data_IF_510815507870
#
_entry.id   IF_510815507870
#
_cell.length_a   1.000
_cell.length_b   1.000
_cell.length_c   1.000
_cell.angle_alpha   90.00
_cell.angle_beta   90.00
_cell.angle_gamma   90.00
#
_symmetry.space_group_name_H-M   'P 1'
#
loop_
_entity.id
_entity.type
_entity.pdbx_description
1 polymer ?
#
# COMPACT_ATOMS: atom_id res chain seq x y z
N UNK A 1 -0.88 12.34 17.06
CA UNK A 1 -0.08 13.14 16.35
C UNK A 1 -0.87 14.32 15.99
N UNK A 2 -0.97 15.41 15.39
CA UNK A 2 -1.82 16.60 14.97
C UNK A 2 -2.32 16.11 13.32
N UNK A 3 -3.59 16.49 13.14
CA UNK A 3 -4.03 16.26 12.18
C UNK A 3 -3.40 17.38 11.17
N UNK A 4 -3.13 16.80 9.66
CA UNK A 4 -3.18 18.21 9.14
C UNK A 4 -4.65 19.15 9.22
N UNK A 5 -3.81 20.48 8.92
CA UNK A 5 -4.93 21.44 9.44
C UNK A 5 -6.28 21.54 8.73
N UNK A 6 -6.04 21.10 7.57
CA UNK A 6 -7.34 20.87 6.65
C UNK A 6 -8.42 19.70 7.13
N UNK A 7 -7.56 18.31 7.71
CA UNK A 7 -8.53 17.47 8.63
C UNK A 7 -9.26 18.03 10.09
N UNK A 8 -8.36 18.62 10.69
CA UNK A 8 -8.85 19.53 11.94
C UNK A 8 -9.98 20.40 11.76
N UNK A 9 -10.55 20.98 10.32
CA UNK A 9 -11.59 21.50 9.87
C UNK A 9 -12.73 21.40 9.62
N UNK A 10 -12.56 19.72 9.40
CA UNK A 10 -13.79 19.05 8.48
C UNK A 10 -14.11 17.67 9.60
N UNK A 11 -14.70 17.89 10.51
CA UNK A 11 -14.97 16.98 11.64
C UNK A 11 -16.22 16.20 11.13
N UNK A 12 -16.57 15.00 11.32
CA UNK A 12 -17.71 14.02 10.75
C UNK A 12 -17.61 13.28 9.01
N UNK A 13 -16.81 13.40 8.66
CA UNK A 13 -16.93 13.15 7.49
C UNK A 13 -16.51 11.58 7.74
N UNK A 14 -17.73 11.05 6.96
CA UNK A 14 -17.86 9.12 7.03
C UNK A 14 -17.70 9.18 5.51
N UNK A 15 -16.89 7.90 4.92
CA UNK A 15 -17.47 7.31 3.23
C UNK A 15 -17.96 5.77 4.14
N UNK A 16 -19.15 5.05 2.76
CA UNK A 16 -19.86 4.45 3.00
C UNK A 16 -19.24 3.25 2.18
N UNK A 17 -19.32 2.52 2.45
CA UNK A 17 -18.52 1.08 1.62
C UNK A 17 -19.64 -0.35 1.71
N UNK A 18 -20.05 -0.79 0.92
CA UNK A 18 -20.79 -2.20 1.62
C UNK A 18 -21.25 -1.93 3.02
N UNK A 19 -22.29 -0.61 2.91
CA UNK A 19 -22.90 -0.59 4.29
C UNK A 19 -22.45 -0.52 5.23
N UNK A 20 -20.57 -0.02 5.27
CA UNK A 20 -20.31 -0.15 6.75
C UNK A 20 -19.52 1.43 6.44
N UNK A 21 -19.66 2.23 7.65
CA UNK A 21 -19.85 3.66 7.74
C UNK A 21 -18.11 3.39 8.21
N UNK A 22 -17.33 4.45 7.61
CA UNK A 22 -15.91 4.85 7.94
C UNK A 22 -15.78 6.08 8.06
N UNK A 23 -15.35 6.25 9.49
CA UNK A 23 -14.92 7.31 9.94
C UNK A 23 -13.66 7.93 9.12
N UNK A 24 -13.72 9.19 8.92
CA UNK A 24 -12.01 9.56 8.15
C UNK A 24 -11.72 11.11 9.23
N UNK A 25 -10.37 11.15 9.17
CA UNK A 25 -9.14 10.22 8.35
C UNK A 25 -9.55 8.67 9.47
N UNK A 26 -8.72 7.90 8.55
CA UNK A 26 -8.34 6.28 9.48
C UNK A 26 -7.12 6.46 10.23
N UNK A 27 -7.61 6.64 11.39
CA UNK A 27 -6.48 7.02 12.83
C UNK A 27 -5.85 5.36 13.19
N UNK A 28 -4.67 5.49 13.71
CA UNK A 28 -4.25 3.93 14.04
C UNK A 28 -3.50 4.58 15.84
N UNK A 29 -3.46 3.31 16.36
CA UNK A 29 -1.92 3.97 17.88
C UNK A 29 -2.20 2.68 18.07
N UNK A 30 -1.16 2.37 18.46
CA UNK A 30 -0.16 1.52 19.41
C UNK A 30 0.08 0.45 18.69
N UNK A 31 0.64 0.75 17.34
CA UNK A 31 1.13 -0.14 15.87
C UNK A 31 2.11 -0.70 16.23
N UNK A 32 2.64 -1.82 16.52
CA UNK A 32 4.17 -1.90 15.81
C UNK A 32 4.68 -2.09 14.42
N UNK A 33 5.56 -1.95 13.96
CA UNK A 33 5.96 -2.16 12.48
C UNK A 33 7.31 -2.42 12.28
N UNK A 34 7.51 -3.07 11.33
CA UNK A 34 9.21 -3.93 10.48
C UNK A 34 8.96 -3.00 9.31
N UNK A 35 9.87 -2.61 8.86
CA UNK A 35 10.16 -2.40 7.15
C UNK A 35 11.78 -2.66 6.96
N UNK A 36 12.08 -3.19 5.80
CA UNK A 36 13.44 -3.36 4.80
C UNK A 36 13.09 -2.89 3.46
N UNK A 37 13.94 -2.41 2.98
CA UNK A 37 14.52 -1.91 1.70
C UNK A 37 15.33 -2.95 0.82
N UNK A 38 14.77 -3.43 -0.13
CA UNK A 38 16.10 -4.01 -0.89
C UNK A 38 15.87 -3.40 -2.62
N UNK A 39 17.34 -3.84 -2.76
CA UNK A 39 17.82 -3.15 -4.36
C UNK A 39 16.83 -4.04 -5.28
N UNK A 40 16.54 -3.43 -6.37
CA UNK A 40 16.23 -4.54 -7.55
C UNK A 40 16.54 -4.18 -8.92
N UNK A 41 16.20 -4.64 -9.94
CA UNK A 41 16.65 -4.16 -11.27
C UNK A 41 15.51 -3.42 -11.31
N UNK A 42 15.63 -1.92 -12.21
CA UNK A 42 14.90 -0.99 -12.12
C UNK A 42 14.00 -1.16 -13.79
N UNK A 43 14.84 -1.82 -14.07
CA UNK A 43 14.07 -2.07 -15.85
C UNK A 43 13.05 -3.27 -15.42
N UNK A 44 13.16 -4.12 -14.83
CA UNK A 44 12.19 -5.42 -14.31
C UNK A 44 10.90 -4.69 -13.47
N UNK A 45 11.65 -3.49 -12.52
CA UNK A 45 10.45 -2.96 -11.65
C UNK A 45 9.46 -2.25 -12.68
N UNK A 46 9.90 -1.52 -13.60
CA UNK A 46 9.06 -0.45 -14.76
C UNK A 46 7.97 -1.39 -15.06
N UNK A 47 8.48 -2.70 -15.55
CA UNK A 47 7.01 -3.66 -16.35
C UNK A 47 5.99 -4.04 -15.24
N UNK A 48 6.63 -4.06 -13.67
CA UNK A 48 5.29 -3.35 -12.45
C UNK A 48 4.47 -2.81 -12.51
N UNK A 49 4.88 -1.64 -12.76
CA UNK A 49 4.45 -0.42 -12.89
C UNK A 49 3.40 -0.35 -13.70
N UNK A 50 2.15 0.29 -13.82
CA UNK A 50 1.19 0.82 -14.32
C UNK A 50 1.24 2.55 -15.25
N UNK A 51 0.86 2.47 -16.70
CA UNK A 51 1.13 3.64 -17.03
C UNK A 51 2.42 4.37 -17.12
N UNK A 52 2.32 5.43 -17.79
CA UNK A 52 4.15 6.07 -18.27
C UNK A 52 4.35 6.81 -17.64
N UNK A 53 3.45 7.49 -16.71
CA UNK A 53 3.86 8.53 -15.92
C UNK A 53 4.26 8.01 -14.47
N UNK A 54 4.37 6.63 -13.79
CA UNK A 54 4.67 6.48 -12.64
C UNK A 54 6.22 5.74 -13.23
N UNK A 55 7.37 5.85 -12.89
CA UNK A 55 8.61 5.46 -12.96
C UNK A 55 9.45 5.29 -11.30
N UNK A 56 10.37 3.51 -11.16
CA UNK A 56 10.42 2.99 -10.29
C UNK A 56 11.74 4.24 -10.21
N UNK A 57 12.40 4.35 -8.49
CA UNK A 57 12.81 5.34 -7.79
C UNK A 57 14.18 4.75 -8.18
N UNK A 58 15.00 5.21 -9.24
CA UNK A 58 16.33 5.03 -9.33
C UNK A 58 17.29 5.45 -8.00
N UNK A 59 17.99 4.98 -7.15
CA UNK A 59 19.18 4.83 -6.47
C UNK A 59 20.65 5.22 -6.76
N UNK A 60 21.00 4.12 -7.46
CA UNK A 60 22.10 4.30 -8.23
C UNK A 60 22.37 3.43 -9.75
N UNK A 61 22.83 3.76 -10.69
CA UNK A 61 22.63 2.72 -11.56
C UNK A 61 21.79 2.53 -12.46
N UNK A 62 21.15 1.28 -12.48
CA UNK A 62 19.89 0.27 -12.82
C UNK A 62 19.07 0.21 -11.55
N UNK A 63 19.72 0.55 -10.68
CA UNK A 63 19.11 0.00 -9.13
C UNK A 63 18.12 0.72 -8.89
N UNK A 64 16.77 0.54 -8.62
CA UNK A 64 15.86 1.28 -7.74
C UNK A 64 15.65 0.03 -6.57
N UNK A 65 14.19 0.82 -5.70
CA UNK A 65 13.67 0.04 -4.36
C UNK A 65 12.86 -1.08 -3.77
N UNK A 66 12.49 -2.12 -3.76
CA UNK A 66 11.75 -3.02 -3.34
C UNK A 66 11.20 -2.09 -1.71
N UNK A 67 10.07 -2.21 -1.55
CA UNK A 67 9.56 -1.60 -0.18
C UNK A 67 8.97 -2.90 0.98
N UNK A 68 9.74 -3.39 1.52
CA UNK A 68 8.19 -4.37 2.40
C UNK A 68 8.19 -3.65 3.25
N UNK A 69 7.02 -3.49 3.93
CA UNK A 69 6.26 -2.89 5.08
C UNK A 69 5.35 -3.73 5.93
N UNK A 70 5.53 -3.92 7.46
CA UNK A 70 4.36 -4.66 7.99
C UNK A 70 4.18 -4.10 9.26
N UNK A 71 2.24 -3.60 9.68
CA UNK A 71 2.00 -2.75 10.90
C UNK A 71 1.18 -4.12 11.21
N UNK A 72 1.36 -4.45 12.17
CA UNK A 72 0.78 -4.55 13.37
C UNK A 72 -0.47 -3.13 14.19
N UNK A 73 -1.65 -3.42 13.82
CA UNK A 73 -2.68 -2.13 13.80
C UNK A 73 -3.29 -2.50 14.86
N UNK A 74 -2.81 -2.32 16.35
CA UNK A 74 -3.42 -2.99 17.23
C UNK A 74 -4.68 -2.00 17.64
N UNK A 75 -4.87 -0.87 16.92
CA UNK A 75 -6.21 0.06 17.85
C UNK A 75 -6.20 1.30 16.91
N UNK A 76 -7.36 0.68 15.93
CA UNK A 76 -7.55 1.64 15.15
C UNK A 76 -9.17 2.11 14.76
N UNK A 77 -9.69 2.97 14.05
CA UNK A 77 -10.74 3.31 13.94
C UNK A 77 -11.75 2.18 13.20
N UNK A 78 -11.19 1.32 12.35
CA UNK A 78 -11.66 0.17 11.63
C UNK A 78 -11.46 -1.49 12.13
N UNK A 79 -11.12 -1.21 13.29
CA UNK A 79 -10.60 -2.37 14.15
C UNK A 79 -9.26 -2.88 14.06
N UNK A 80 -9.05 -4.16 14.73
CA UNK A 80 -7.46 -4.33 14.57
C UNK A 80 -7.01 -5.98 13.54
N UNK A 81 -5.90 -5.47 12.85
CA UNK A 81 -5.55 -6.10 11.78
C UNK A 81 -4.26 -5.87 11.23
N UNK A 82 -3.84 -6.95 10.71
CA UNK A 82 -1.80 -7.03 10.33
C UNK A 82 -2.55 -6.29 8.73
N UNK A 83 -1.25 -5.75 8.29
CA UNK A 83 -1.08 -5.16 7.11
C UNK A 83 0.31 -5.84 6.56
N UNK A 84 0.30 -6.20 5.58
CA UNK A 84 1.59 -6.41 4.71
C UNK A 84 1.79 -5.83 3.43
N UNK A 85 2.69 -4.63 3.38
CA UNK A 85 2.91 -4.21 2.27
C UNK A 85 3.82 -4.15 1.16
N UNK A 86 3.70 -4.93 -0.21
CA UNK A 86 5.00 -4.55 -0.87
C UNK A 86 4.60 -3.59 -1.61
N UNK A 87 5.45 -3.26 -1.96
CA UNK A 87 5.78 -1.60 -2.86
C UNK A 87 7.20 -1.21 -3.67
N UNK A 88 7.07 -0.71 -4.40
CA UNK A 88 8.05 -0.77 -5.51
C UNK A 88 8.36 1.10 -5.31
N UNK A 89 9.91 1.62 -4.82
CA UNK A 89 10.18 3.17 -4.66
C UNK A 89 9.75 3.68 -6.02
N UNK A 90 8.91 5.03 -6.02
CA UNK A 90 8.94 5.61 -7.44
C UNK A 90 8.30 6.92 -6.96
N UNK A 91 8.66 7.52 -8.66
CA UNK A 91 8.34 9.15 -9.35
C UNK A 91 6.93 9.57 -9.95
N UNK A 92 5.97 10.12 -10.09
CA UNK A 92 5.58 10.57 -10.68
C UNK A 92 5.26 11.27 -11.46
N UNK A 93 5.51 11.72 -12.64
CA UNK A 93 5.12 12.39 -13.66
C UNK A 93 6.22 12.45 -14.75
N UNK A 94 6.02 13.00 -15.99
CA UNK A 94 5.87 12.91 -17.48
C UNK A 94 7.42 12.23 -17.56
N UNK A 95 8.46 12.49 -17.06
CA UNK A 95 9.80 11.94 -17.32
C UNK A 95 10.58 11.23 -15.88
N UNK A 96 11.06 9.79 -15.92
CA UNK A 96 12.02 9.48 -14.35
C UNK A 96 12.53 10.75 -13.84
N UNK A 97 12.43 10.97 -12.59
CA UNK A 97 13.18 11.75 -11.27
C UNK A 97 14.59 11.28 -11.47
N UNK A 98 15.36 12.25 -11.25
CA UNK A 98 16.80 12.00 -10.53
C UNK A 98 16.77 10.74 -9.31
N UNK A 99 17.90 10.47 -9.72
CA UNK A 99 18.15 9.19 -8.34
C UNK A 99 18.13 10.09 -7.18
N UNK A 100 17.22 9.90 -6.20
CA UNK A 100 17.20 10.76 -5.33
C UNK A 100 16.71 9.51 -3.80
N UNK A 101 17.16 10.36 -2.65
CA UNK A 101 16.95 9.71 -1.24
C UNK A 101 14.82 9.79 -1.17
N UNK A 102 14.49 8.49 -1.30
CA UNK A 102 13.06 8.44 -0.93
C UNK A 102 12.49 9.49 -0.21
N UNK A 103 12.90 9.99 0.84
CA UNK A 103 12.20 10.21 2.47
C UNK A 103 12.23 11.84 2.52
N UNK A 104 12.64 12.46 1.37
CA UNK A 104 13.28 13.88 1.49
C UNK A 104 11.55 14.55 1.11
N UNK A 105 11.20 15.37 2.10
CA UNK A 105 9.91 15.98 1.69
C UNK A 105 10.01 16.97 0.03
N UNK A 106 11.02 17.25 -0.10
CA UNK A 106 11.47 18.36 -1.00
C UNK A 106 11.38 17.30 -2.61
N UNK A 107 11.45 16.40 -2.65
CA UNK A 107 11.55 15.53 -3.73
C UNK A 107 9.92 15.16 -3.85
N UNK A 108 9.69 14.94 -2.69
CA UNK A 108 7.82 14.13 -2.67
C UNK A 108 7.10 15.63 -3.69
N UNK A 109 7.71 16.61 -3.55
CA UNK A 109 7.01 17.64 -4.13
C UNK A 109 7.07 18.34 -5.39
N UNK A 110 8.46 17.90 -5.99
CA UNK A 110 8.91 18.36 -7.29
C UNK A 110 8.62 17.00 -8.22
N UNK A 111 9.42 15.89 -7.14
CA UNK A 111 9.13 14.72 -8.23
C UNK A 111 7.64 13.97 -8.19
N UNK A 112 7.00 13.83 -6.99
CA UNK A 112 6.10 13.22 -7.13
C UNK A 112 6.75 11.54 -6.36
N UNK A 113 7.95 12.05 -5.43
CA UNK A 113 8.43 10.78 -4.84
C UNK A 113 7.40 9.51 -4.03
N UNK A 114 7.62 8.46 -3.61
CA UNK A 114 6.21 7.98 -3.15
C UNK A 114 6.60 6.59 -3.14
N UNK A 115 5.56 5.71 -2.89
CA UNK A 115 5.87 3.94 -3.50
C UNK A 115 4.64 3.60 -3.85
N UNK A 116 4.55 2.84 -5.11
CA UNK A 116 3.99 1.82 -5.98
C UNK A 116 3.71 0.88 -5.25
N UNK A 117 2.29 0.63 -4.48
CA UNK A 117 1.18 -0.45 -3.62
C UNK A 117 1.26 -1.44 -4.35
N UNK A 118 2.40 -2.74 -5.15
CA UNK A 118 1.58 -4.21 -6.06
C UNK A 118 1.09 -4.80 -5.18
N UNK A 119 1.24 -5.08 -3.90
CA UNK A 119 0.66 -6.01 -3.19
C UNK A 119 -0.01 -5.37 -1.57
N UNK A 120 -1.23 -6.25 -1.34
CA UNK A 120 -1.54 -5.51 -0.08
C UNK A 120 -2.65 -6.65 0.64
N UNK A 121 -1.66 -7.45 1.36
CA UNK A 121 -2.28 -8.30 2.07
C UNK A 121 -2.92 -7.77 3.36
N UNK A 122 -4.28 -8.56 3.67
CA UNK A 122 -4.61 -7.93 4.90
C UNK A 122 -5.83 -8.81 5.69
N UNK A 123 -5.35 -8.63 7.20
CA UNK A 123 -6.21 -9.77 7.80
C UNK A 123 -7.25 -9.47 7.90
N UNK A 124 -8.36 -8.72 7.80
CA UNK A 124 -9.21 -8.08 8.02
C UNK A 124 -9.78 -7.50 6.67
N UNK A 125 -11.61 -8.01 5.84
CA UNK A 125 -12.54 -7.88 5.25
C UNK A 125 -12.67 -6.28 5.18
N UNK A 126 -13.18 -6.09 6.82
CA UNK A 126 -13.27 -4.51 6.76
C UNK A 126 -12.20 -3.43 6.37
N UNK A 127 -10.76 -3.54 6.46
CA UNK A 127 -9.53 -3.27 5.89
C UNK A 127 -9.49 -3.33 4.67
N UNK A 128 -10.29 -4.32 4.10
CA UNK A 128 -9.83 -4.31 2.54
C UNK A 128 -11.38 -3.66 1.48
N UNK A 129 -12.32 -4.09 2.43
CA UNK A 129 -13.35 -2.95 1.68
C UNK A 129 -13.03 -1.68 2.19
N UNK A 130 -12.90 -0.90 2.57
CA UNK A 130 -12.79 0.25 3.18
C UNK A 130 -11.15 0.91 2.59
N UNK A 131 -9.98 -0.33 2.27
CA UNK A 131 -8.71 0.24 1.31
C UNK A 131 -9.24 0.13 -0.17
N UNK A 132 -10.20 -0.85 -0.72
CA UNK A 132 -10.30 -0.81 -1.66
C UNK A 132 -11.02 0.43 -2.59
N UNK A 133 -12.39 0.78 -1.68
CA UNK A 133 -13.32 1.42 -1.90
C UNK A 133 -13.03 2.63 -1.63
N UNK A 134 -12.26 3.29 -0.68
CA UNK A 134 -12.18 4.97 -0.57
C UNK A 134 -10.48 5.05 -1.27
N UNK A 135 -9.71 4.16 -1.23
CA UNK A 135 -7.96 4.38 -1.62
C UNK A 135 -7.58 4.00 -3.03
N UNK A 136 -8.91 3.49 -3.13
CA UNK A 136 -8.36 2.34 -4.63
C UNK A 136 -6.86 1.00 -4.30
N UNK A 137 -6.61 0.65 -3.08
CA UNK A 137 -5.44 0.30 -2.31
C UNK A 137 -5.53 -1.11 -3.09
N UNK A 138 -4.75 -2.21 -3.60
CA UNK A 138 -5.18 -3.48 -4.07
C UNK A 138 -5.12 -4.49 -2.73
N UNK A 139 -5.87 -4.33 -1.98
CA UNK A 139 -6.17 -5.27 -0.52
C UNK A 139 -6.91 -6.21 -1.26
N UNK A 140 -6.28 -7.59 -0.51
CA UNK A 140 -7.14 -8.82 -0.11
C UNK A 140 -6.73 -9.11 1.20
N UNK A 141 -7.82 -9.93 1.57
CA UNK A 141 -7.43 -10.57 2.36
C UNK A 141 -6.42 -11.84 2.96
N UNK A 142 -5.81 -11.71 3.84
CA UNK A 142 -4.93 -13.28 3.78
C UNK A 142 -4.16 -13.54 4.99
N UNK A 143 -3.96 -14.72 4.92
CA UNK A 143 -3.63 -15.14 6.83
C UNK A 143 -2.04 -14.95 6.75
N UNK A 144 -1.98 -13.92 7.98
CA UNK A 144 -0.99 -12.93 8.43
C UNK A 144 -0.37 -13.28 9.97
N UNK A 145 0.45 -12.97 10.46
CA UNK A 145 0.98 -13.03 11.18
C UNK A 145 2.18 -12.25 11.74
N UNK A 146 2.35 -11.09 12.91
CA UNK A 146 3.48 -10.28 13.11
C UNK A 146 3.78 -10.96 15.30
N UNK A 147 5.07 -11.17 14.48
CA UNK A 147 5.96 -11.70 15.67
C UNK A 147 7.23 -11.13 16.04
N UNK A 148 7.13 -10.40 17.54
CA UNK A 148 7.83 -9.88 18.09
C UNK A 148 8.99 -11.14 18.61
N UNK A 149 9.97 -11.16 18.43
CA UNK A 149 10.90 -12.31 19.16
C UNK A 149 11.89 -11.38 19.75
N UNK A 150 13.02 -11.93 21.00
CA UNK A 150 13.79 -11.25 21.49
C UNK A 150 14.71 -10.14 20.64
N UNK A 151 15.39 -11.11 19.57
CA UNK A 151 16.32 -10.62 18.04
C UNK A 151 15.86 -10.24 17.00
N UNK A 152 14.38 -10.66 16.67
CA UNK A 152 13.62 -10.84 15.74
C UNK A 152 12.27 -10.09 15.43
N UNK A 153 12.36 -9.56 14.71
CA UNK A 153 10.33 -9.52 14.22
C UNK A 153 10.00 -9.64 12.81
N UNK A 154 9.23 -10.33 12.72
CA UNK A 154 8.38 -10.94 11.53
C UNK A 154 7.74 -11.23 11.19
N UNK A 155 7.17 -11.42 10.00
CA UNK A 155 5.90 -11.80 9.29
C UNK A 155 5.18 -12.81 8.15
N UNK A 156 4.69 -13.59 8.49
CA UNK A 156 4.56 -14.14 7.11
C UNK A 156 2.68 -13.96 6.76
N UNK A 157 3.19 -14.15 5.27
CA UNK A 157 1.54 -13.71 4.59
C UNK A 157 1.67 -14.95 3.85
N UNK A 158 0.42 -15.60 4.11
CA UNK A 158 -0.11 -17.03 3.49
C UNK A 158 -1.06 -16.75 2.84
N UNK A 159 -1.65 -17.42 1.35
CA UNK A 159 -2.66 -17.32 0.67
C UNK A 159 -3.19 -18.74 0.09
N UNK A 160 -4.33 -19.21 0.43
CA UNK A 160 -5.05 -20.39 -0.42
C UNK A 160 -4.30 -21.73 0.48
N UNK A 161 -3.32 -21.54 1.77
CA UNK A 161 -2.99 -22.49 2.65
C UNK A 161 -1.25 -22.40 1.67
N UNK A 162 -0.71 -21.66 1.07
CA UNK A 162 0.62 -21.90 1.05
C UNK A 162 1.54 -20.24 0.74
N UNK A 163 2.81 -20.57 1.25
CA UNK A 163 3.49 -19.06 1.93
C UNK A 163 3.75 -18.40 0.77
N UNK A 164 2.98 -17.03 0.68
CA UNK A 164 3.45 -16.00 -0.46
C UNK A 164 5.21 -15.47 -0.23
N UNK A 165 5.04 -14.91 0.95
CA UNK A 165 6.25 -13.93 1.63
C UNK A 165 6.34 -14.03 3.44
N UNK A 166 7.44 -14.12 3.62
CA UNK A 166 7.99 -13.37 4.36
C UNK A 166 9.18 -13.05 5.01
N UNK A 167 9.23 -12.02 5.60
CA UNK A 167 10.00 -11.58 6.13
C UNK A 167 10.49 -11.34 7.39
N UNK A 168 11.53 -11.40 7.91
CA UNK A 168 12.13 -11.03 8.89
C UNK A 168 13.32 -10.11 9.48
N UNK A 169 13.17 -9.35 10.20
CA UNK A 169 14.31 -8.29 10.88
C UNK A 169 14.86 -8.62 12.25
N UNK A 170 16.35 -8.64 11.79
CA UNK A 170 16.92 -8.00 13.21
C UNK A 170 16.47 -7.17 13.95
N UNK A 171 16.26 -6.77 15.28
CA UNK A 171 15.87 -6.21 16.30
C UNK A 171 16.89 -4.99 15.98
N UNK A 172 17.30 -4.00 16.05
CA UNK A 172 17.77 -2.95 16.49
C UNK A 172 18.47 -2.59 17.65
N UNK A 173 19.53 -2.69 17.84
CA UNK A 173 20.47 -2.29 19.87
C UNK A 173 19.44 -1.19 19.91
N UNK A 174 18.84 -0.10 19.01
CA UNK A 174 18.23 1.22 19.32
C UNK A 174 17.26 1.30 19.19
N UNK A 175 15.93 0.97 19.87
CA UNK A 175 14.43 1.57 19.37
C UNK A 175 13.91 2.51 19.61
N UNK A 176 14.57 3.62 20.01
CA UNK A 176 13.78 5.05 21.01
C UNK A 176 14.67 6.28 19.74
N UNK A 177 14.55 5.91 18.78
CA UNK A 177 14.72 7.30 17.75
C UNK A 177 13.16 7.81 17.31
N UNK A 178 13.29 9.26 18.06
CA UNK A 178 12.19 9.67 17.26
C UNK A 178 11.37 10.14 16.01
N UNK A 179 10.76 9.64 15.44
CA UNK A 179 10.00 9.75 14.22
C UNK A 179 9.32 10.49 13.30
N UNK A 180 8.84 11.51 12.82
CA UNK A 180 7.71 11.54 12.44
C UNK A 180 8.09 11.70 10.68
N UNK A 181 7.24 10.55 9.73
CA UNK A 181 7.26 11.00 8.84
C UNK A 181 5.95 11.05 7.77
N UNK A 182 5.69 10.96 6.61
CA UNK A 182 4.73 11.74 5.40
C UNK A 182 4.96 10.70 4.54
N UNK A 183 4.30 9.65 3.98
CA UNK A 183 4.46 9.09 2.72
C UNK A 183 3.70 9.17 1.46
N UNK A 184 3.71 9.01 0.51
CA UNK A 184 2.68 9.17 -0.77
C UNK A 184 2.54 7.77 -1.67
N UNK A 185 1.34 6.98 -1.41
CA UNK A 185 1.03 5.76 -2.16
C UNK A 185 0.66 5.52 -2.97
N UNK A 186 1.17 5.46 -4.40
CA UNK A 186 0.51 5.28 -5.20
C UNK A 186 0.05 3.63 -5.77
N UNK A 187 -1.56 3.56 -6.44
CA UNK A 187 -1.75 2.56 -6.88
C UNK A 187 -2.92 2.56 -8.79
N UNK A 188 -2.82 2.21 -8.48
CA UNK A 188 -3.83 1.90 -9.96
C UNK A 188 -5.18 1.30 -9.41
N UNK A 189 -6.32 1.77 -9.73
CA UNK A 189 -7.81 1.27 -9.63
C UNK A 189 -8.80 1.82 -10.96
N UNK A 190 -9.28 1.27 -11.13
CA UNK A 190 -10.47 1.62 -12.14
C UNK A 190 -10.15 2.94 -13.32
N UNK A 191 -8.65 2.15 -14.05
CA UNK A 191 -8.11 2.86 -14.79
C UNK A 191 -7.77 4.36 -14.52
N UNK A 192 -7.36 4.20 -13.04
CA UNK A 192 -6.82 5.46 -12.79
C UNK A 192 -5.40 5.26 -11.85
N UNK A 193 -4.56 6.88 -11.85
CA UNK A 193 -3.65 6.39 -10.80
C UNK A 193 -3.65 6.77 -9.29
N UNK A 194 -4.29 6.18 -8.34
CA UNK A 194 -4.63 7.14 -6.88
C UNK A 194 -3.36 7.23 -6.11
N UNK A 195 -3.41 8.25 -5.57
CA UNK A 195 -2.49 8.62 -4.53
C UNK A 195 -3.20 8.31 -3.09
N UNK A 196 -2.71 8.26 -2.27
CA UNK A 196 -2.98 8.55 -0.85
C UNK A 196 -2.06 9.07 0.04
N UNK A 197 -2.41 9.70 1.07
CA UNK A 197 -0.73 10.09 2.22
C UNK A 197 -1.01 9.41 3.74
N UNK A 198 0.31 8.50 3.73
CA UNK A 198 0.19 8.47 5.53
C UNK A 198 1.19 9.42 5.91
N UNK A 199 0.38 9.77 7.38
CA UNK A 199 1.63 10.63 8.19
C UNK A 199 1.50 9.43 9.37
N UNK A 200 2.66 9.31 10.04
CA UNK A 200 2.55 8.49 11.06
C UNK A 200 3.76 9.59 12.01
N UNK A 201 4.30 8.82 13.47
CA UNK A 201 4.82 8.76 14.15
C UNK A 201 5.03 8.23 15.17
N UNK A 202 6.40 8.49 16.36
CA UNK A 202 6.71 6.91 16.84
C UNK A 202 8.23 6.96 17.19
N UNK A 203 8.68 5.92 17.63
CA UNK A 203 10.02 5.61 17.66
C UNK A 203 10.86 4.28 17.09
N UNK A 204 12.01 4.80 16.66
CA UNK A 204 12.06 3.61 15.59
C UNK A 204 13.34 3.32 16.12
N UNK A 205 13.86 1.68 15.67
CA UNK A 205 15.23 1.53 15.33
C UNK A 205 15.87 1.29 13.74
N UNK A 206 17.07 1.56 13.51
CA UNK A 206 17.50 0.90 12.17
C UNK A 206 18.80 0.49 12.37
N UNK A 207 18.64 -0.73 11.69
CA UNK A 207 20.04 -1.50 11.10
C UNK A 207 21.28 -0.75 10.23
N UNK A 208 22.06 -0.91 10.26
CA UNK A 208 23.27 -0.52 9.50
C UNK A 208 22.88 -1.26 7.89
N UNK A 209 22.97 0.01 7.08
CA UNK A 209 22.83 -0.15 5.56
C UNK A 209 23.71 -1.30 5.21
N UNK A 210 23.43 -2.23 4.69
CA UNK A 210 24.03 -2.60 3.49
C UNK A 210 24.24 -4.68 4.24
N UNK A 211 24.06 -4.45 5.80
CA UNK A 211 24.32 -5.51 6.60
C UNK A 211 22.77 -6.50 6.22
N UNK A 212 23.18 -7.91 6.67
CA UNK A 212 22.32 -9.18 7.00
C UNK A 212 21.30 -8.80 7.64
N UNK A 213 21.04 -7.86 8.44
CA UNK A 213 19.74 -7.75 9.44
C UNK A 213 18.26 -7.37 9.08
N UNK A 214 18.38 -8.12 7.09
CA UNK A 214 16.76 -8.91 7.26
C UNK A 214 16.82 -9.39 6.02
N UNK A 215 16.26 -10.66 5.98
CA UNK A 215 15.67 -11.98 5.26
C UNK A 215 14.40 -11.73 4.65
N UNK A 216 14.53 -11.73 3.11
CA UNK A 216 13.09 -11.93 2.29
C UNK A 216 13.00 -13.20 1.95
N UNK A 217 12.44 -14.15 2.10
CA UNK A 217 11.68 -15.25 1.55
C UNK A 217 10.30 -15.50 0.83
N UNK A 218 10.19 -15.44 -0.66
CA UNK A 218 9.23 -15.27 -1.23
C UNK A 218 8.84 -17.00 -2.13
N UNK A 219 7.32 -17.08 -1.30
CA UNK A 219 6.77 -18.91 -2.19
C UNK A 219 6.73 -18.70 -3.35
N UNK A 220 5.71 -19.86 -3.64
CA UNK A 220 5.78 -20.33 -4.80
C UNK A 220 4.66 -20.09 -5.21
N UNK A 221 3.57 -19.39 -4.47
CA UNK A 221 1.98 -19.26 -4.69
C UNK A 221 2.35 -17.90 -5.88
N UNK A 222 1.03 -18.29 -7.20
CA UNK A 222 1.16 -17.46 -8.62
C UNK A 222 1.43 -15.60 -8.18
N UNK A 223 0.70 -15.46 -6.80
CA UNK A 223 0.41 -13.83 -7.15
C UNK A 223 1.69 -12.92 -6.74
N UNK A 224 2.79 -13.71 -6.03
CA UNK A 224 4.15 -13.25 -5.95
C UNK A 224 5.22 -13.77 -6.81
N UNK A 225 4.96 -14.37 -7.86
CA UNK A 225 5.99 -15.10 -8.83
C UNK A 225 6.86 -13.48 -9.73
N UNK A 226 5.93 -12.69 -9.94
CA UNK A 226 6.81 -11.42 -10.69
C UNK A 226 8.14 -10.60 -9.58
N UNK A 227 7.70 -10.92 -8.14
CA UNK A 227 8.77 -10.77 -7.31
C UNK A 227 10.22 -11.46 -8.10
N UNK A 228 10.39 -12.41 -8.55
CA UNK A 228 11.15 -13.58 -8.26
C UNK A 228 11.96 -12.91 -10.20
N UNK A 229 11.65 -12.18 -10.24
CA UNK A 229 12.10 -11.26 -11.58
C UNK A 229 12.92 -9.82 -11.37
N UNK A 230 12.61 -9.63 -10.01
CA UNK A 230 13.41 -8.10 -9.61
C UNK A 230 14.68 -8.23 -9.69
N UNK A 231 15.09 -9.45 -9.50
CA UNK A 231 16.76 -9.67 -8.81
C UNK A 231 17.04 -8.84 -7.65
N UNK A 232 16.07 -9.32 -6.43
CA UNK A 232 16.09 -8.39 -5.18
C UNK A 232 17.86 -9.09 -4.59
N UNK A 233 18.06 -7.83 -4.41
CA UNK A 233 19.43 -7.90 -3.28
C UNK A 233 19.64 -8.77 -2.16
N UNK A 234 20.35 -9.37 -1.89
CA UNK A 234 20.44 -10.55 -0.62
C UNK A 234 20.32 -9.94 0.79
N UNK A 235 20.78 -8.82 0.51
CA UNK A 235 21.26 -7.99 1.89
C UNK A 235 20.54 -6.10 1.39
N UNK A 236 19.31 -6.13 2.61
CA UNK A 236 18.34 -4.98 2.47
C UNK A 236 19.55 -3.28 2.83
N UNK A 237 18.77 -2.47 1.79
CA UNK A 237 19.72 -1.21 1.98
C UNK A 237 19.83 -0.89 3.59
N UNK A 238 18.01 -1.02 3.89
CA UNK A 238 18.34 -0.90 5.25
C UNK A 238 16.96 -1.22 5.68
N UNK A 239 17.37 -1.90 7.10
CA UNK A 239 15.69 -2.53 7.74
C UNK A 239 15.76 -1.94 9.26
N UNK A 240 14.45 -1.57 9.68
CA UNK A 240 14.14 -1.16 10.53
C UNK A 240 12.77 -1.68 11.49
N UNK A 241 12.85 -1.19 12.70
CA UNK A 241 11.55 -1.68 13.77
C UNK A 241 11.29 -0.97 14.38
N UNK A 242 9.54 -0.25 14.78
CA UNK A 242 9.08 0.54 15.19
C UNK A 242 8.35 -0.35 16.47
N UNK A 243 8.60 -0.21 17.78
CA UNK A 243 7.73 -0.95 18.39
C UNK A 243 6.20 -0.02 18.57
N UNK A 244 6.60 0.89 18.19
CA UNK A 244 5.34 1.44 18.48
C UNK A 244 4.94 2.44 17.76
N UNK A 245 3.91 3.05 16.75
CA UNK A 245 3.81 4.08 15.88
C UNK A 245 2.06 4.70 16.23
N UNK A 246 1.80 5.92 16.06
CA UNK A 246 0.31 6.04 15.24
C UNK A 246 0.30 6.74 14.51
N UNK A 247 -0.66 6.31 13.46
CA UNK A 247 -0.66 7.00 12.03
C UNK A 247 -1.94 7.61 11.29
N UNK A 248 -2.19 8.21 10.91
CA UNK A 248 -2.84 8.74 10.47
C UNK A 248 -3.44 8.35 8.77
N UNK A 249 -3.98 8.02 7.97
CA UNK A 249 -4.09 7.38 6.48
C UNK A 249 -5.25 9.17 5.91
N UNK A 250 -4.67 9.92 5.51
CA UNK A 250 -5.17 11.18 5.03
C UNK A 250 -6.73 10.59 4.38
N UNK A 251 -7.99 11.34 4.60
CA UNK A 251 -8.95 11.51 3.81
C UNK A 251 -9.17 12.17 2.10
N UNK A 252 -7.87 12.57 1.79
CA UNK A 252 -7.19 13.71 0.85
C UNK A 252 -6.94 12.20 -0.34
N UNK A 253 -7.33 12.16 -1.43
CA UNK A 253 -6.97 10.99 -2.40
C UNK A 253 -7.02 12.22 -4.00
N UNK A 254 -5.62 12.67 -4.35
CA UNK A 254 -5.33 12.71 -5.89
C UNK A 254 -5.71 11.53 -6.78
N UNK A 255 -5.77 11.75 -7.90
CA UNK A 255 -6.49 10.75 -8.79
C UNK A 255 -5.79 11.28 -10.08
N UNK A 256 -5.62 10.14 -11.33
CA UNK A 256 -5.51 10.86 -12.74
C UNK A 256 -5.74 9.85 -13.65
N UNK A 257 -5.84 10.03 -14.94
CA UNK A 257 -6.17 8.60 -15.92
C UNK A 257 -4.84 8.31 -15.76
N UNK A 258 -4.68 7.04 -16.48
CA UNK A 258 -3.65 6.38 -16.46
C UNK A 258 -3.02 7.13 -17.97
N UNK A 259 -1.78 6.85 -18.02
CA UNK A 259 -1.32 7.54 -19.95
C UNK A 259 -0.79 6.02 -20.17
N UNK A 260 -1.24 5.82 -21.76
CA UNK A 260 -0.41 4.88 -22.49
C UNK A 260 -0.12 5.28 -23.95
N UNK A 261 0.98 4.79 -24.25
CA UNK A 261 1.61 5.20 -25.66
C UNK A 261 0.40 4.66 -26.43
N UNK A 262 -0.10 3.69 -26.52
CA UNK A 262 -0.96 2.66 -27.61
C UNK A 262 -2.04 2.57 -26.59
N UNK A 263 -3.43 2.50 -26.89
CA UNK A 263 -4.82 1.88 -26.20
C UNK A 263 -4.58 0.58 -25.84
N UNK A 264 -4.77 0.43 -24.54
CA UNK A 264 -4.61 -0.86 -24.04
C UNK A 264 -5.70 -2.21 -25.00
N UNK A 265 -5.05 -3.31 -25.36
CA UNK A 265 -5.81 -4.17 -25.91
C UNK A 265 -6.29 -5.25 -25.52
N UNK A 266 -5.90 -5.21 -24.24
CA UNK A 266 -5.93 -5.97 -23.07
C UNK A 266 -6.36 -5.22 -21.83
N UNK A 267 -6.86 -5.66 -20.83
CA UNK A 267 -7.18 -4.68 -19.51
C UNK A 267 -5.78 -5.06 -18.77
N UNK A 268 -5.01 -3.78 -18.45
CA UNK A 268 -3.66 -4.23 -17.92
C UNK A 268 -3.96 -4.93 -15.79
N UNK A 269 -2.91 -5.32 -15.87
CA UNK A 269 -3.13 -5.67 -14.17
C UNK A 269 -3.35 -4.48 -13.59
N UNK A 270 -4.26 -4.24 -12.61
CA UNK A 270 -4.77 -3.21 -11.83
C UNK A 270 -5.69 -2.79 -12.28
N UNK A 271 -5.93 -2.48 -13.49
CA UNK A 271 -7.21 -1.86 -14.18
C UNK A 271 -8.48 -2.83 -14.14
N UNK A 272 -9.42 -2.62 -13.01
CA UNK A 272 -10.58 -3.27 -12.88
C UNK A 272 -11.43 -2.70 -14.31
N UNK A 273 -12.59 -3.57 -14.66
CA UNK A 273 -13.62 -3.25 -15.78
C UNK A 273 -14.78 -2.66 -14.97
N UNK A 274 -15.16 -1.24 -15.74
CA UNK A 274 -16.03 -0.48 -14.88
C UNK A 274 -17.71 -1.80 -15.16
N UNK A 275 -17.78 -2.72 -16.38
CA UNK A 275 -18.94 -3.35 -16.71
C UNK A 275 -19.02 -5.32 -15.71
N UNK A 276 -17.97 -5.09 -15.06
CA UNK A 276 -17.80 -6.30 -14.34
C UNK A 276 -18.14 -5.83 -12.83
N UNK A 277 -18.31 -4.68 -12.16
CA UNK A 277 -18.16 -4.49 -10.71
C UNK A 277 -19.72 -5.06 -10.09
N UNK A 278 -20.37 -5.21 -10.89
CA UNK A 278 -21.70 -6.35 -9.91
C UNK A 278 -21.58 -7.49 -9.81
N UNK A 279 -20.49 -7.80 -10.53
CA UNK A 279 -20.44 -9.66 -10.56
C UNK A 279 -18.85 -9.66 -9.52
N UNK A 280 -18.40 -9.01 -9.10
CA UNK A 280 -16.90 -9.33 -8.18
C UNK A 280 -17.39 -9.82 -7.45
N UNK A 281 -17.07 -10.56 -6.47
CA UNK A 281 -16.97 -10.93 -5.85
C UNK A 281 -16.74 -9.85 -4.04
N UNK A 282 -15.72 -9.28 -4.79
CA UNK A 282 -15.04 -8.46 -3.66
C UNK A 282 -16.06 -6.98 -3.78
N UNK A 283 -17.09 -6.82 -4.23
CA UNK A 283 -17.71 -5.99 -4.50
C UNK A 283 -19.40 -6.32 -4.24
N UNK A 284 -19.79 -6.03 -3.12
CA UNK A 284 -21.67 -5.85 -3.09
C UNK A 284 -21.72 -5.19 -3.72
N UNK A 285 -23.00 -5.79 -4.23
CA UNK A 285 -23.88 -4.68 -5.09
C UNK A 285 -23.94 -3.35 -4.25
N UNK A 286 -24.40 -1.89 -5.02
CA UNK A 286 -24.32 -1.20 -4.13
C UNK A 286 -26.58 -1.42 -3.48
N UNK A 287 -26.25 -0.51 -2.25
CA UNK A 287 -27.63 -0.95 -1.73
C UNK A 287 -29.04 -0.20 -2.59
N UNK A 288 -29.98 -0.90 -2.72
CA UNK A 288 -31.07 -0.67 -3.19
C UNK A 288 -31.36 0.84 -3.04
N UNK A 289 -31.54 1.95 -3.62
CA UNK A 289 -31.98 2.85 -3.26
C UNK A 289 -33.56 2.85 -3.58
N UNK A 290 -33.98 3.05 -2.39
CA UNK A 290 -35.44 3.21 -1.66
C UNK A 290 -36.37 4.72 -2.77
N UNK A 291 -35.58 5.54 -3.31
CA UNK A 291 -35.85 6.46 -3.45
C UNK A 291 -36.04 6.13 -4.99
N UNK A 292 -35.46 5.28 -5.49
CA UNK A 292 -35.35 5.05 -7.22
C UNK A 292 -36.43 3.94 -7.36
N UNK A 293 -37.40 3.92 -6.80
CA UNK A 293 -38.22 2.47 -7.01
C UNK A 293 -37.61 1.55 -7.43
N UNK A 294 -38.39 -0.10 -7.59
CA UNK A 294 -37.80 -1.16 -7.94
C UNK A 294 -37.68 -1.19 -9.56
N UNK A 295 -36.63 -1.46 -9.60
CA UNK A 295 -36.07 -1.84 -11.50
C UNK A 295 -37.14 -2.50 -12.05
N UNK A 296 -38.79 -2.36 -12.30
CA UNK A 296 -39.32 -4.03 -12.18
C UNK A 296 -40.44 -3.59 -13.15
N UNK A 297 -41.24 -1.79 -12.58
CA UNK A 297 -42.82 -1.75 -13.15
C UNK A 297 -42.76 -0.75 -14.13
N UNK A 298 -42.02 -1.09 -15.13
CA UNK A 298 -42.64 -0.57 -16.56
C UNK A 298 -43.35 -0.94 -17.21
N UNK A 299 -44.61 -0.48 -17.18
CA UNK A 299 -45.49 -0.97 -18.35
C UNK A 299 -46.06 -2.22 -18.79
N UNK A 300 -46.48 -2.80 -18.38
CA UNK A 300 -47.66 -3.31 -19.42
C UNK A 300 -48.74 -2.32 -19.27
N UNK A 301 -48.79 -1.99 -20.44
CA UNK A 301 -49.35 -0.90 -21.00
C UNK A 301 -50.53 -1.54 -21.90
N UNK A 302 -52.23 -1.88 -21.80
CA UNK A 302 -53.01 -2.21 -22.65
C UNK A 302 -52.60 -2.37 -24.02
#
# INVERSE_FOLDING_TARGET
MRAPGRIRREKGRHALVDDIPFALPVASHESPALIAAFTIDAGAAAELLVGEEVHPLRIWGERALLLISVVDYRSTNIGRYVEFSIAIACTHGASAGPALVPALPLAQRLFGTGQYVIDLPVSSEVSVKGGKGIWGMPKHQANLDFVIAPRTVSSQYDLDGQLCVRIEVDRPRFERLPLAMRTSNYCAFRGMLMKSNISFKGHAGFNLPLTRSARLLIGEHPRVQSLTRLDISSRPLFSGYFPSTEGILDDHIDSWFLSFKDPPTSVPQGLESVAGLGQSQEWLAPPDDPALGEPGAQAATP
#
